data_IF_357947898699
#
_entry.id   IF_357947898699
#
_cell.length_a   1.000
_cell.length_b   1.000
_cell.length_c   1.000
_cell.angle_alpha   90.00
_cell.angle_beta   90.00
_cell.angle_gamma   90.00
#
_symmetry.space_group_name_H-M   'P 1'
#
loop_
_entity.id
_entity.type
_entity.pdbx_description
1 polymer ?
#
# COMPACT_ATOMS: atom_id res chain seq x y z
N UNK A 1 55.89 54.44 51.26
CA UNK A 1 55.58 55.17 49.92
C UNK A 1 54.24 54.04 49.41
N UNK A 2 53.46 54.57 49.93
CA UNK A 2 51.52 53.71 49.92
C UNK A 2 51.22 54.16 48.55
N UNK A 3 51.44 53.49 47.70
CA UNK A 3 50.10 54.07 46.68
C UNK A 3 48.71 53.55 46.72
N UNK A 4 47.71 54.98 47.01
CA UNK A 4 46.54 54.90 46.97
C UNK A 4 46.22 54.63 45.61
N UNK A 5 45.32 53.48 45.59
CA UNK A 5 44.49 53.33 44.75
C UNK A 5 43.07 54.08 45.18
N UNK A 6 42.97 55.61 43.80
CA UNK A 6 41.94 55.83 43.53
C UNK A 6 41.03 55.03 42.85
N UNK A 7 40.03 54.62 43.66
CA UNK A 7 38.65 53.79 42.90
C UNK A 7 37.73 55.12 42.64
N UNK A 8 37.50 55.58 41.19
CA UNK A 8 37.10 56.11 40.08
C UNK A 8 35.48 55.52 40.39
N UNK A 9 34.66 56.14 41.34
CA UNK A 9 33.49 55.91 41.49
C UNK A 9 32.67 56.55 40.02
N UNK A 10 32.29 55.72 39.30
CA UNK A 10 31.23 56.64 38.37
C UNK A 10 30.06 56.66 38.83
N UNK A 11 29.21 57.52 39.46
CA UNK A 11 28.28 58.15 39.59
C UNK A 11 27.45 58.55 38.78
N UNK A 12 26.72 57.56 37.77
CA UNK A 12 26.02 57.66 36.56
C UNK A 12 24.72 57.87 37.63
N UNK A 13 24.40 59.17 38.03
CA UNK A 13 22.60 59.20 38.00
C UNK A 13 22.09 59.07 36.88
N UNK A 14 21.76 57.77 36.87
CA UNK A 14 20.76 57.85 35.12
C UNK A 14 20.06 56.11 35.68
N UNK A 15 19.32 55.88 35.50
CA UNK A 15 18.20 54.51 35.54
C UNK A 15 19.48 54.02 34.50
N UNK A 16 20.49 53.35 34.88
CA UNK A 16 21.35 52.05 34.31
C UNK A 16 19.77 50.88 34.49
N UNK A 17 18.72 50.90 33.51
CA UNK A 17 18.28 49.85 33.58
C UNK A 17 19.59 48.79 33.18
N UNK A 18 19.98 47.38 34.09
CA UNK A 18 21.08 46.72 33.95
C UNK A 18 19.29 45.59 33.29
N UNK A 19 19.34 45.80 31.59
CA UNK A 19 18.96 44.64 31.03
C UNK A 19 19.98 44.01 30.84
N UNK A 20 19.83 43.00 31.53
CA UNK A 20 20.69 41.96 31.59
C UNK A 20 20.05 41.10 30.68
N UNK A 21 20.94 41.95 29.16
CA UNK A 21 20.49 41.05 28.22
C UNK A 21 21.63 39.94 28.40
N UNK A 22 21.03 38.83 28.83
CA UNK A 22 21.33 37.46 28.71
C UNK A 22 21.32 37.42 27.27
N UNK A 23 22.35 38.05 26.60
CA UNK A 23 22.37 37.34 24.88
C UNK A 23 22.71 35.60 25.36
N UNK A 24 21.19 35.43 25.66
CA UNK A 24 21.23 33.66 25.29
C UNK A 24 21.79 34.14 23.45
N UNK A 25 23.56 33.48 23.74
CA UNK A 25 24.20 32.79 22.86
C UNK A 25 23.86 31.67 23.31
N UNK A 26 22.54 30.98 23.05
CA UNK A 26 21.97 29.86 22.78
C UNK A 26 22.63 29.96 21.61
N UNK A 27 23.52 28.77 21.58
CA UNK A 27 24.32 29.59 20.42
C UNK A 27 23.42 28.81 18.93
N UNK A 28 23.66 29.94 18.24
CA UNK A 28 23.21 29.72 16.51
C UNK A 28 23.82 27.99 16.52
N UNK A 29 22.87 26.78 16.70
CA UNK A 29 23.22 25.82 16.59
C UNK A 29 23.99 25.51 15.29
N UNK A 30 25.30 25.36 15.31
CA UNK A 30 25.85 25.52 14.15
C UNK A 30 25.39 24.49 13.74
N UNK A 31 25.08 24.75 12.01
CA UNK A 31 24.79 23.37 11.41
C UNK A 31 25.78 22.72 10.87
N UNK A 32 25.48 21.65 11.54
CA UNK A 32 26.54 19.99 11.11
C UNK A 32 25.98 19.15 9.90
N UNK A 33 26.33 19.48 9.06
CA UNK A 33 25.83 18.91 7.90
C UNK A 33 25.99 17.10 8.17
N UNK A 34 25.55 16.41 7.50
CA UNK A 34 25.41 15.29 7.77
C UNK A 34 26.38 14.65 7.12
N UNK A 35 27.01 13.71 7.83
CA UNK A 35 28.33 13.09 7.37
C UNK A 35 27.85 12.26 6.30
N UNK A 36 29.25 12.06 5.69
CA UNK A 36 29.05 11.00 4.47
C UNK A 36 28.24 9.46 4.30
N UNK A 37 28.38 8.90 5.80
CA UNK A 37 28.17 7.57 6.54
C UNK A 37 26.36 7.89 6.19
N UNK A 38 26.18 8.81 7.08
CA UNK A 38 24.54 9.21 7.29
C UNK A 38 23.74 9.33 6.01
N UNK A 39 24.32 10.39 4.83
CA UNK A 39 23.90 10.68 3.55
C UNK A 39 23.96 9.35 2.77
N UNK A 40 24.86 8.67 2.93
CA UNK A 40 25.01 7.31 2.12
C UNK A 40 23.50 6.43 2.87
N UNK A 41 23.45 6.04 3.83
CA UNK A 41 22.41 5.46 4.77
C UNK A 41 20.59 5.96 4.36
N UNK A 42 20.36 7.00 4.34
CA UNK A 42 19.54 7.79 3.71
C UNK A 42 18.93 7.47 2.36
N UNK A 43 19.83 7.21 1.59
CA UNK A 43 20.07 7.18 0.10
C UNK A 43 19.95 5.92 -0.10
N UNK A 44 20.00 4.77 0.37
CA UNK A 44 19.98 3.22 0.57
C UNK A 44 18.36 3.15 0.87
N UNK A 45 18.07 3.63 2.37
CA UNK A 45 16.89 3.39 2.70
C UNK A 45 15.71 4.33 1.35
N UNK A 46 16.38 5.15 0.56
CA UNK A 46 15.27 6.08 -0.32
C UNK A 46 15.50 4.89 -1.71
N UNK A 47 16.55 4.20 -1.97
CA UNK A 47 16.46 3.02 -3.28
C UNK A 47 15.56 2.24 -2.91
N UNK A 48 15.96 1.98 -1.69
CA UNK A 48 14.52 0.63 -1.56
C UNK A 48 13.20 0.62 -1.30
N UNK A 49 13.07 1.82 -1.17
CA UNK A 49 11.77 2.55 -1.25
C UNK A 49 11.38 2.17 -2.54
N UNK A 50 11.87 3.03 -3.49
CA UNK A 50 11.72 2.91 -4.98
C UNK A 50 12.35 1.48 -5.71
N UNK A 51 12.64 0.60 -5.09
CA UNK A 51 12.51 -1.10 -5.40
C UNK A 51 11.31 -1.32 -5.80
N UNK A 52 10.50 -0.85 -4.37
CA UNK A 52 9.54 -1.62 -4.35
C UNK A 52 8.17 -0.40 -4.71
N UNK A 53 8.63 0.29 -5.71
CA UNK A 53 8.07 1.32 -6.89
C UNK A 53 7.57 2.86 -6.37
N UNK A 54 7.46 3.15 -5.42
CA UNK A 54 7.31 4.77 -4.58
C UNK A 54 8.12 5.50 -5.85
N UNK A 55 7.95 6.61 -5.73
CA UNK A 55 8.35 7.83 -6.51
C UNK A 55 9.12 8.32 -5.54
N UNK A 56 10.48 8.41 -5.96
CA UNK A 56 11.47 8.92 -5.77
C UNK A 56 11.24 10.30 -5.00
N UNK A 57 10.79 11.01 -5.68
CA UNK A 57 10.19 12.57 -5.69
C UNK A 57 9.56 12.45 -4.63
N UNK A 58 8.29 11.90 -4.51
CA UNK A 58 7.36 12.07 -3.05
C UNK A 58 8.11 11.62 -2.09
N UNK A 59 9.26 10.52 -1.72
CA UNK A 59 10.07 9.61 -0.80
C UNK A 59 10.52 11.01 -0.24
N UNK A 60 11.47 11.53 -1.28
CA UNK A 60 12.25 13.16 -0.54
C UNK A 60 11.25 13.79 -0.17
N UNK A 61 10.22 14.53 -0.94
CA UNK A 61 9.23 15.28 -0.69
C UNK A 61 9.10 15.10 1.05
N UNK A 62 8.60 14.00 1.19
CA UNK A 62 7.99 13.78 2.54
C UNK A 62 9.01 14.04 3.50
N UNK A 63 10.07 13.62 3.27
CA UNK A 63 11.47 13.90 4.08
C UNK A 63 11.68 15.14 4.33
N UNK A 64 11.41 16.20 3.25
CA UNK A 64 11.84 17.32 3.18
C UNK A 64 10.87 18.38 4.10
N UNK A 65 9.54 17.90 3.71
CA UNK A 65 8.35 18.47 4.37
C UNK A 65 8.44 18.09 6.06
N UNK A 66 8.76 17.15 6.42
CA UNK A 66 8.53 16.78 8.11
C UNK A 66 9.60 17.22 8.92
N UNK A 67 11.12 17.67 7.53
CA UNK A 67 12.24 18.45 8.18
C UNK A 67 12.13 19.99 8.17
N UNK A 68 11.18 20.23 7.50
CA UNK A 68 11.24 22.15 6.79
C UNK A 68 12.86 22.49 6.23
N UNK A 69 13.25 21.45 5.81
CA UNK A 69 14.51 21.85 4.25
C UNK A 69 14.13 21.38 3.08
N UNK A 70 14.67 21.93 1.96
CA UNK A 70 14.57 21.64 0.66
C UNK A 70 15.42 20.64 0.24
N UNK A 71 16.20 20.40 0.80
CA UNK A 71 17.50 19.63 -0.03
C UNK A 71 18.29 18.52 1.09
N UNK A 72 18.64 17.65 0.86
CA UNK A 72 19.42 16.60 1.79
C UNK A 72 20.55 17.08 2.10
N UNK A 73 21.71 18.02 1.34
CA UNK A 73 22.75 18.86 2.09
C UNK A 73 21.98 19.81 3.10
N UNK A 74 20.64 20.20 3.06
CA UNK A 74 20.49 21.12 4.02
C UNK A 74 19.96 20.10 5.58
N UNK A 75 20.22 19.27 5.85
CA UNK A 75 19.31 18.61 6.77
C UNK A 75 21.05 18.00 7.81
N UNK A 76 20.57 18.81 8.94
CA UNK A 76 21.39 18.50 10.02
C UNK A 76 21.77 17.23 10.58
N UNK A 77 23.15 17.21 11.06
CA UNK A 77 23.44 15.83 11.90
C UNK A 77 22.08 15.12 12.94
N UNK A 78 22.17 16.63 13.41
CA UNK A 78 20.41 16.32 14.82
C UNK A 78 19.47 15.50 13.83
N UNK A 79 19.00 15.87 12.93
CA UNK A 79 17.64 15.95 12.48
C UNK A 79 17.68 13.96 11.66
N UNK A 80 19.20 13.88 11.55
CA UNK A 80 19.08 12.11 10.80
C UNK A 80 18.43 11.18 11.51
N UNK A 81 18.03 11.09 12.56
CA UNK A 81 17.53 10.22 13.36
C UNK A 81 15.91 10.37 12.81
N UNK A 82 15.41 11.19 12.79
CA UNK A 82 14.26 11.90 12.42
C UNK A 82 13.83 11.77 10.48
N UNK A 83 14.77 12.02 9.73
CA UNK A 83 14.95 11.92 8.22
C UNK A 83 14.64 10.25 8.44
N UNK A 84 15.46 9.36 9.07
CA UNK A 84 15.28 8.23 8.80
C UNK A 84 14.78 6.90 9.32
N UNK A 85 13.65 7.92 10.59
CA UNK A 85 12.17 7.36 10.62
C UNK A 85 11.34 7.45 9.80
N UNK A 86 11.43 8.73 9.32
CA UNK A 86 10.46 8.86 8.22
C UNK A 86 10.68 7.87 7.12
N UNK A 87 11.88 7.82 6.55
CA UNK A 87 12.09 6.76 5.10
C UNK A 87 11.78 5.26 6.05
N UNK A 88 12.08 4.87 7.08
CA UNK A 88 11.97 3.70 7.40
C UNK A 88 11.03 3.33 7.73
N UNK A 89 9.58 4.20 8.33
CA UNK A 89 8.52 4.38 8.21
C UNK A 89 7.83 3.83 7.01
N UNK A 90 8.29 4.52 5.88
CA UNK A 90 7.60 4.00 4.58
C UNK A 90 7.83 3.23 3.72
N UNK A 91 8.99 2.65 3.99
CA UNK A 91 9.94 1.47 3.74
C UNK A 91 8.95 0.28 4.15
N UNK A 92 8.41 0.49 5.71
CA UNK A 92 8.06 -0.93 6.33
C UNK A 92 6.81 -0.41 5.38
N UNK A 93 5.87 0.29 5.57
CA UNK A 93 4.46 1.11 4.69
C UNK A 93 4.00 -0.32 3.21
N UNK A 94 5.59 0.88 2.35
CA UNK A 94 5.67 -0.29 1.04
C UNK A 94 5.31 -2.03 1.15
N UNK A 95 6.64 -2.58 2.02
CA UNK A 95 6.86 -3.97 2.31
C UNK A 95 5.11 -4.44 2.80
N UNK A 96 4.81 -4.07 4.01
CA UNK A 96 2.96 -4.35 4.18
C UNK A 96 2.44 -4.59 2.80
N UNK A 97 2.53 -3.28 2.19
CA UNK A 97 1.56 -3.46 1.25
C UNK A 97 1.52 -4.56 -0.25
N UNK A 98 3.30 -4.70 -0.31
CA UNK A 98 3.41 -5.93 -1.20
C UNK A 98 2.93 -7.03 -0.91
N UNK A 99 3.43 -7.14 0.31
CA UNK A 99 2.90 -8.64 1.44
C UNK A 99 1.31 -8.86 1.16
N UNK A 100 0.96 -7.97 1.21
CA UNK A 100 -0.63 -7.90 0.73
C UNK A 100 -1.05 -8.27 -0.41
N UNK A 101 -0.43 -7.41 -1.23
CA UNK A 101 -0.63 -7.77 -2.81
C UNK A 101 -0.17 -9.04 -3.25
N UNK A 102 0.68 -9.56 -2.59
CA UNK A 102 1.32 -11.43 -2.73
C UNK A 102 0.11 -12.12 -1.86
N UNK A 103 -0.11 -11.81 -1.09
CA UNK A 103 -1.37 -12.76 -0.08
C UNK A 103 -2.68 -12.30 -1.30
N UNK A 104 -3.04 -11.51 -1.81
CA UNK A 104 -4.26 -11.50 -3.09
C UNK A 104 -3.98 -12.37 -3.46
N UNK A 105 -2.81 -12.39 -4.27
CA UNK A 105 -2.74 -12.99 -5.40
C UNK A 105 -2.63 -14.49 -5.16
N UNK A 106 -1.90 -15.03 -3.70
CA UNK A 106 -2.04 -16.39 -3.61
C UNK A 106 -3.41 -17.09 -3.86
N UNK A 107 -4.42 -16.20 -2.41
CA UNK A 107 -5.91 -16.34 -2.84
C UNK A 107 -6.57 -16.68 -3.90
N UNK A 108 -6.45 -15.39 -4.41
CA UNK A 108 -7.26 -15.86 -5.89
C UNK A 108 -6.76 -16.71 -6.86
N UNK A 109 -5.21 -17.19 -6.76
CA UNK A 109 -4.86 -18.66 -7.89
C UNK A 109 -5.33 -19.36 -6.89
N UNK A 110 -5.63 -19.57 -5.78
CA UNK A 110 -5.95 -21.44 -5.19
C UNK A 110 -7.46 -21.19 -5.27
N UNK A 111 -8.51 -19.64 -5.09
CA UNK A 111 -9.80 -19.62 -5.03
C UNK A 111 -9.81 -20.07 -6.66
N UNK A 112 -9.19 -20.03 -7.80
CA UNK A 112 -9.37 -20.44 -9.02
C UNK A 112 -9.06 -21.73 -9.12
N UNK A 113 -8.02 -22.27 -8.61
CA UNK A 113 -7.57 -23.58 -8.73
C UNK A 113 -8.45 -24.69 -8.14
N UNK A 114 -9.64 -23.97 -7.13
CA UNK A 114 -10.83 -25.22 -6.71
C UNK A 114 -11.91 -24.97 -7.02
N UNK A 115 -11.85 -23.44 -7.52
CA UNK A 115 -13.24 -22.99 -8.00
C UNK A 115 -13.93 -22.45 -7.35
N UNK A 116 -13.36 -22.17 -5.94
CA UNK A 116 -14.29 -21.76 -5.01
C UNK A 116 -14.20 -19.98 -4.97
N UNK A 117 -14.15 -19.58 -5.88
CA UNK A 117 -14.81 -17.89 -6.17
C UNK A 117 -16.38 -17.02 -5.39
N UNK A 118 -16.83 -18.12 -5.02
CA UNK A 118 -18.12 -17.83 -4.61
C UNK A 118 -17.80 -17.67 -3.39
N UNK A 119 -17.86 -19.10 -2.63
CA UNK A 119 -17.80 -19.52 -1.41
C UNK A 119 -16.75 -18.59 -0.60
N UNK A 120 -15.45 -17.69 -1.20
CA UNK A 120 -14.46 -17.03 -0.81
C UNK A 120 -15.15 -15.34 -1.00
N UNK A 121 -16.11 -15.14 -1.78
CA UNK A 121 -16.59 -13.78 -1.55
C UNK A 121 -18.06 -13.89 -0.58
N UNK A 122 -18.70 -15.10 -0.56
CA UNK A 122 -19.51 -15.16 0.78
C UNK A 122 -18.35 -15.40 2.20
N UNK A 123 -17.78 -16.39 2.12
CA UNK A 123 -16.91 -15.80 3.31
C UNK A 123 -16.44 -14.63 4.17
N UNK A 124 -15.58 -13.44 2.86
CA UNK A 124 -15.67 -12.32 2.95
C UNK A 124 -16.58 -11.23 3.58
N UNK A 125 -17.49 -11.83 2.68
CA UNK A 125 -19.08 -10.98 2.91
C UNK A 125 -18.91 -11.37 4.76
N UNK A 126 -19.72 -12.18 4.53
CA UNK A 126 -20.17 -12.33 6.39
C UNK A 126 -18.75 -12.78 7.16
N UNK A 127 -17.81 -12.56 7.18
CA UNK A 127 -17.12 -12.65 8.35
C UNK A 127 -15.83 -11.44 8.81
N UNK A 128 -15.56 -10.53 7.22
CA UNK A 128 -15.52 -9.42 7.23
C UNK A 128 -16.53 -7.95 6.72
N UNK A 129 -17.51 -8.15 6.07
CA UNK A 129 -18.74 -7.61 5.86
C UNK A 129 -18.33 -6.77 4.35
N UNK A 130 -16.92 -7.13 3.97
CA UNK A 130 -16.03 -6.58 2.36
C UNK A 130 -15.78 -7.46 1.64
N UNK A 131 -16.00 -7.59 0.12
CA UNK A 131 -15.93 -8.84 -0.46
C UNK A 131 -14.61 -8.47 -1.15
N UNK A 132 -14.16 -6.86 -1.09
CA UNK A 132 -12.79 -6.78 -1.86
C UNK A 132 -11.67 -7.10 -0.80
N UNK A 133 -10.69 -8.15 -1.62
CA UNK A 133 -9.04 -8.48 -1.00
C UNK A 133 -8.34 -7.40 -0.74
N UNK A 134 -8.24 -6.92 -1.61
CA UNK A 134 -7.76 -5.12 -1.41
C UNK A 134 -7.86 -4.66 -0.40
N UNK A 135 -8.77 -4.10 0.04
CA UNK A 135 -9.45 -3.78 1.35
C UNK A 135 -9.22 -4.13 2.81
N UNK A 136 -9.17 -5.60 2.37
CA UNK A 136 -8.65 -6.56 3.67
C UNK A 136 -7.43 -6.37 4.40
N UNK A 137 -7.29 -6.25 6.07
CA UNK A 137 -5.81 -5.92 6.45
C UNK A 137 -5.25 -7.23 6.27
N UNK A 138 -3.79 -7.45 6.20
CA UNK A 138 -3.26 -8.40 6.55
C UNK A 138 -3.49 -9.31 7.21
N UNK A 139 -4.31 -9.49 8.85
CA UNK A 139 -4.21 -10.60 9.33
C UNK A 139 -5.73 -11.52 8.65
N UNK A 140 -6.38 -9.98 7.81
CA UNK A 140 -7.71 -10.77 7.51
C UNK A 140 -7.79 -11.89 6.47
N UNK A 141 -6.54 -11.24 5.36
CA UNK A 141 -6.32 -11.97 3.94
C UNK A 141 -5.25 -13.27 4.57
N UNK A 142 -4.75 -13.33 5.43
CA UNK A 142 -4.16 -14.60 6.33
C UNK A 142 -5.61 -15.68 7.19
N UNK A 143 -6.32 -15.22 7.06
CA UNK A 143 -7.80 -15.68 7.49
C UNK A 143 -8.04 -16.63 6.18
N UNK A 144 -8.34 -15.46 5.33
CA UNK A 144 -8.87 -15.98 3.94
C UNK A 144 -8.28 -16.99 3.78
N UNK A 145 -6.93 -16.54 3.45
CA UNK A 145 -5.93 -17.98 2.87
C UNK A 145 -6.27 -19.06 3.37
N UNK A 146 -6.43 -19.11 5.18
CA UNK A 146 -6.48 -20.25 5.51
C UNK A 146 -7.85 -21.31 5.29
N UNK A 147 -9.30 -20.49 5.32
CA UNK A 147 -10.29 -20.60 5.00
C UNK A 147 -10.49 -21.69 3.49
N UNK A 148 -9.35 -21.30 2.45
CA UNK A 148 -9.58 -21.21 1.02
C UNK A 148 -8.11 -22.76 0.73
N UNK A 149 -7.58 -22.57 1.90
CA UNK A 149 -6.99 -23.85 2.10
C UNK A 149 -7.08 -24.86 2.41
N UNK A 150 -8.11 -24.76 3.58
CA UNK A 150 -9.24 -26.02 4.10
C UNK A 150 -10.43 -26.23 3.13
N UNK A 151 -10.69 -25.35 2.23
CA UNK A 151 -11.84 -25.84 1.08
C UNK A 151 -11.53 -26.79 0.60
N UNK A 152 -12.55 -27.90 0.46
CA UNK A 152 -12.32 -29.30 -0.10
C UNK A 152 -13.93 -29.14 -1.42
N UNK A 153 -13.65 -29.01 -2.60
CA UNK A 153 -14.45 -29.30 -3.16
C UNK A 153 -15.16 -30.25 -2.61
N UNK A 154 -16.57 -30.19 -2.43
CA UNK A 154 -16.95 -31.59 -2.13
C UNK A 154 -17.25 -32.08 -3.57
N UNK A 155 -16.64 -33.39 -3.80
CA UNK A 155 -17.05 -34.31 -4.55
C UNK A 155 -18.43 -34.60 -5.52
N UNK A 156 -18.65 -34.10 -6.21
CA UNK A 156 -20.21 -34.03 -6.67
C UNK A 156 -20.23 -35.24 -6.74
N UNK A 157 -21.01 -35.58 -5.49
CA UNK A 157 -21.22 -36.81 -5.24
C UNK A 157 -22.49 -36.86 -6.69
N UNK A 158 -22.24 -37.87 -8.07
CA UNK A 158 -22.93 -37.97 -9.13
C UNK A 158 -23.52 -39.07 -8.54
N UNK A 159 -24.25 -39.14 -7.79
CA UNK A 159 -25.61 -39.62 -7.64
C UNK A 159 -25.63 -40.84 -9.58
N UNK A 160 -24.81 -41.87 -9.35
CA UNK A 160 -24.90 -42.47 -10.97
C UNK A 160 -26.22 -42.61 -11.12
N UNK A 161 -27.75 -42.86 -10.49
CA UNK A 161 -28.42 -43.14 -11.08
C UNK A 161 -29.40 -41.61 -11.93
N UNK A 162 -28.86 -40.37 -11.83
CA UNK A 162 -29.46 -40.00 -12.42
C UNK A 162 -28.53 -38.90 -13.56
N UNK A 163 -27.72 -39.09 -14.07
CA UNK A 163 -26.90 -39.18 -15.23
C UNK A 163 -26.75 -39.89 -16.30
N UNK A 164 -27.22 -40.62 -17.19
CA UNK A 164 -26.91 -41.09 -17.93
C UNK A 164 -28.01 -39.69 -18.90
N UNK A 165 -27.31 -38.74 -20.08
CA UNK A 165 -28.03 -37.76 -20.65
C UNK A 165 -28.63 -38.96 -21.68
N UNK A 166 -29.67 -38.86 -21.59
CA UNK A 166 -30.67 -39.25 -22.37
C UNK A 166 -30.37 -38.44 -23.50
N UNK A 167 -29.52 -39.24 -24.99
CA UNK A 167 -29.63 -38.54 -25.64
C UNK A 167 -30.63 -38.72 -26.54
N UNK A 168 -31.36 -37.45 -26.35
CA UNK A 168 -32.99 -36.95 -26.95
C UNK A 168 -32.94 -37.33 -28.41
N UNK A 169 -33.69 -38.13 -29.28
CA UNK A 169 -33.57 -38.14 -30.64
C UNK A 169 -33.46 -36.67 -31.00
N UNK A 170 -32.92 -36.02 -32.23
CA UNK A 170 -32.99 -35.00 -32.67
C UNK A 170 -34.31 -34.51 -33.33
N UNK A 171 -35.00 -35.86 -33.35
CA UNK A 171 -36.40 -35.70 -33.40
C UNK A 171 -37.44 -35.06 -32.49
N UNK A 172 -36.94 -35.31 -31.56
CA UNK A 172 -37.96 -34.95 -30.50
C UNK A 172 -37.39 -33.58 -29.95
N UNK A 173 -36.15 -33.41 -29.74
CA UNK A 173 -35.48 -31.71 -29.54
C UNK A 173 -36.26 -30.66 -30.48
N UNK A 174 -36.43 -31.04 -32.14
CA UNK A 174 -36.61 -30.21 -32.48
C UNK A 174 -38.30 -30.14 -32.41
N UNK A 175 -39.36 -31.28 -32.43
CA UNK A 175 -40.41 -30.97 -31.49
C UNK A 175 -40.96 -29.88 -30.43
N UNK A 176 -40.15 -30.21 -29.50
CA UNK A 176 -40.15 -29.48 -28.61
C UNK A 176 -39.64 -28.18 -28.50
N UNK A 177 -38.49 -27.75 -29.73
CA UNK A 177 -38.47 -26.19 -29.83
C UNK A 177 -38.21 -26.04 -31.31
N UNK A 178 -40.13 -26.51 -31.87
CA UNK A 178 -40.16 -26.22 -33.21
C UNK A 178 -39.80 -24.65 -33.77
N UNK A 179 -40.63 -23.70 -32.86
CA UNK A 179 -40.63 -21.76 -32.59
C UNK A 179 -39.50 -21.63 -33.39
N UNK A 180 -38.30 -22.49 -32.56
CA UNK A 180 -36.90 -21.66 -32.24
C UNK A 180 -36.03 -22.25 -33.93
N UNK A 181 -36.92 -23.60 -34.02
CA UNK A 181 -36.09 -24.30 -36.04
C UNK A 181 -36.59 -23.75 -36.62
N UNK A 182 -38.21 -23.70 -36.46
CA UNK A 182 -38.73 -22.20 -37.84
C UNK A 182 -38.11 -21.21 -37.86
N UNK A 183 -37.42 -20.40 -36.82
CA UNK A 183 -36.69 -19.16 -36.94
C UNK A 183 -35.25 -19.28 -37.34
N UNK A 184 -34.93 -20.61 -37.06
CA UNK A 184 -33.34 -20.62 -37.57
C UNK A 184 -33.83 -20.63 -39.09
N UNK A 185 -34.92 -21.57 -39.50
CA UNK A 185 -34.73 -22.04 -41.09
C UNK A 185 -35.19 -20.68 -41.76
N UNK A 186 -35.88 -19.87 -41.12
CA UNK A 186 -36.30 -18.84 -42.45
C UNK A 186 -35.04 -17.98 -42.07
N UNK A 187 -34.31 -17.83 -40.69
CA UNK A 187 -33.25 -17.11 -41.08
C UNK A 187 -32.32 -17.33 -42.26
N UNK A 188 -32.01 -18.91 -41.90
CA UNK A 188 -31.03 -19.42 -43.17
C UNK A 188 -31.43 -19.12 -44.28
N UNK A 189 -32.75 -19.08 -44.36
CA UNK A 189 -33.53 -18.80 -46.23
C UNK A 189 -32.84 -17.50 -46.37
N UNK A 190 -33.21 -16.56 -45.53
CA UNK A 190 -33.23 -14.94 -46.07
C UNK A 190 -31.22 -14.57 -46.30
N UNK A 191 -31.13 -15.48 -45.00
CA UNK A 191 -29.21 -15.11 -45.46
C UNK A 191 -28.86 -15.54 -46.86
N UNK A 192 -29.07 -17.07 -47.52
CA UNK A 192 -28.79 -17.61 -48.34
C UNK A 192 -29.45 -16.95 -49.42
N UNK A 193 -30.30 -16.08 -49.55
CA UNK A 193 -31.15 -15.25 -50.61
C UNK A 193 -30.63 -14.00 -50.97
N UNK A 194 -29.82 -13.66 -50.22
CA UNK A 194 -29.07 -12.51 -49.78
C UNK A 194 -27.59 -12.39 -50.33
N UNK A 195 -26.84 -13.55 -50.26
CA UNK A 195 -25.40 -13.89 -50.86
C UNK A 195 -25.56 -14.65 -52.13
N UNK A 196 -26.50 -14.96 -53.01
CA UNK A 196 -26.54 -15.56 -54.15
C UNK A 196 -27.57 -14.82 -55.33
#
# INVERSE_FOLDING_TARGET
>A
MSKEFQSVGQYTEGHINNYDVQINMAGRAEFRPLVPAQKKELYDLGIRCTELGADSKDIWRAVFAELGVKQIGDIATEHFQRARSVLQCRLDALLEEEDKRRLVGKVLRMATEKDAGAELNDFCDVTFGRTRLNKLKRAELQRVLEFIQGFQVAPLSIDPTMATPQRMPLRDFLLIHRAHAAGLFVFGFIVGKFWF
#
